data_IF_938254381802
#
_entry.id   IF_938254381802
#
_cell.length_a   1.000
_cell.length_b   1.000
_cell.length_c   1.000
_cell.angle_alpha   90.00
_cell.angle_beta   90.00
_cell.angle_gamma   90.00
#
_symmetry.space_group_name_H-M   'P 1'
#
loop_
_entity.id
_entity.type
_entity.pdbx_description
1 polymer ?
#
# COMPACT_ATOMS: atom_id res chain seq x y z
N UNK A 1 6.52 10.70 -6.50
CA UNK A 1 6.76 9.08 -6.48
C UNK A 1 5.81 8.73 -6.75
N UNK A 2 5.60 7.28 -7.64
CA UNK A 2 4.63 6.89 -8.46
C UNK A 2 4.65 5.36 -8.12
N UNK A 3 3.64 4.55 -8.07
CA UNK A 3 3.23 3.60 -7.05
C UNK A 3 3.44 2.82 -8.65
N UNK A 4 3.77 1.26 -8.93
CA UNK A 4 3.00 0.52 -10.01
C UNK A 4 2.67 -0.88 -9.62
N UNK A 5 1.51 -0.91 -9.12
CA UNK A 5 1.26 -2.62 -9.11
C UNK A 5 0.89 -3.39 -10.57
N UNK A 6 1.74 -4.40 -10.57
CA UNK A 6 1.83 -5.22 -11.84
C UNK A 6 1.04 -6.51 -11.66
N UNK A 7 0.46 -6.89 -12.34
CA UNK A 7 -0.04 -8.44 -12.36
C UNK A 7 0.96 -8.99 -13.15
N UNK A 8 1.82 -9.95 -12.21
CA UNK A 8 3.28 -10.58 -12.31
C UNK A 8 3.11 -11.99 -13.09
N UNK A 9 1.88 -12.63 -12.73
CA UNK A 9 0.95 -14.05 -12.79
C UNK A 9 0.10 -14.28 -12.65
N UNK A 10 -0.79 -15.89 -12.41
CA UNK A 10 -1.56 -16.23 -12.07
C UNK A 10 -1.55 -16.13 -10.41
N UNK A 11 -2.49 -15.50 -9.73
CA UNK A 11 -2.57 -14.80 -8.22
C UNK A 11 -1.41 -14.73 -7.40
N UNK A 12 -0.32 -13.50 -8.44
CA UNK A 12 0.39 -13.09 -7.87
C UNK A 12 0.47 -11.22 -8.45
N UNK A 13 1.27 -11.11 -7.84
CA UNK A 13 1.31 -9.65 -8.46
C UNK A 13 2.82 -8.68 -7.51
N UNK A 14 3.04 -7.82 -7.98
CA UNK A 14 4.45 -7.11 -7.39
C UNK A 14 4.09 -5.32 -7.42
N UNK A 15 4.96 -4.99 -6.29
CA UNK A 15 4.82 -3.16 -6.27
C UNK A 15 6.09 -2.87 -6.72
N UNK A 16 6.11 -2.13 -7.66
CA UNK A 16 7.31 -0.86 -7.82
C UNK A 16 7.18 0.16 -7.52
N UNK A 17 8.10 0.62 -7.28
CA UNK A 17 7.97 2.53 -6.45
C UNK A 17 8.98 3.24 -7.34
N UNK A 18 8.62 4.21 -7.96
CA UNK A 18 9.60 5.17 -9.22
C UNK A 18 9.62 6.43 -8.27
N UNK A 19 11.00 6.54 -7.33
CA UNK A 19 11.39 8.10 -6.91
C UNK A 19 12.02 9.02 -7.70
N UNK A 20 12.14 10.24 -7.14
CA UNK A 20 12.28 10.93 -7.86
C UNK A 20 13.46 11.65 -7.17
N UNK A 21 13.83 11.35 -5.69
CA UNK A 21 14.38 12.29 -4.81
C UNK A 21 15.35 10.54 -4.25
N UNK A 22 14.93 9.97 -4.27
CA UNK A 22 15.52 8.19 -3.38
C UNK A 22 15.89 7.31 -5.17
N UNK A 23 16.89 6.31 -4.67
CA UNK A 23 16.75 5.33 -5.87
C UNK A 23 15.26 4.28 -5.88
N UNK A 24 14.89 3.66 -7.02
CA UNK A 24 13.82 2.81 -7.44
C UNK A 24 13.69 1.36 -6.20
N UNK A 25 12.40 1.01 -6.21
CA UNK A 25 12.11 0.11 -4.99
C UNK A 25 11.05 -1.14 -6.02
N UNK A 26 11.26 -2.28 -5.29
CA UNK A 26 10.60 -3.29 -5.79
C UNK A 26 10.29 -4.38 -4.50
N UNK A 27 8.79 -4.71 -4.81
CA UNK A 27 8.33 -6.08 -3.95
C UNK A 27 7.56 -7.41 -4.38
N UNK A 28 8.36 -7.85 -5.15
CA UNK A 28 7.73 -8.97 -5.80
C UNK A 28 8.50 -10.70 -5.50
N UNK A 29 7.51 -11.63 -5.04
CA UNK A 29 6.14 -11.24 -4.99
C UNK A 29 5.59 -10.71 -4.19
N UNK A 30 4.52 -9.47 -4.34
CA UNK A 30 4.19 -9.00 -3.04
C UNK A 30 2.82 -9.78 -2.34
N UNK A 31 2.91 -9.63 -0.85
CA UNK A 31 2.10 -10.61 -0.16
C UNK A 31 0.53 -10.31 -0.25
N UNK A 32 -0.62 -10.66 0.43
CA UNK A 32 -1.90 -10.90 0.26
C UNK A 32 -2.61 -10.67 -1.24
N UNK A 33 -2.33 -11.98 -2.33
CA UNK A 33 -2.89 -11.33 -2.99
C UNK A 33 -4.56 -11.43 -3.27
N UNK A 34 -5.36 -10.50 -3.99
CA UNK A 34 -6.40 -10.73 -4.11
C UNK A 34 -7.51 -10.33 -5.84
N UNK A 35 -7.84 -10.80 -6.30
CA UNK A 35 -8.34 -10.42 -7.89
C UNK A 35 -9.44 -9.45 -7.72
N UNK A 36 -9.98 -8.94 -6.60
CA UNK A 36 -10.50 -7.81 -6.03
C UNK A 36 -9.44 -6.41 -5.63
N UNK A 37 -8.87 -6.27 -5.05
CA UNK A 37 -7.95 -5.55 -4.98
C UNK A 37 -6.27 -5.37 -4.01
N UNK A 38 -5.47 -5.26 -4.86
CA UNK A 38 -4.11 -5.45 -3.82
C UNK A 38 -4.08 -5.04 -2.62
N UNK A 39 -3.33 -6.00 -1.60
CA UNK A 39 -3.25 -5.70 0.06
C UNK A 39 -2.43 -4.25 -0.34
N UNK A 40 -1.72 -3.85 -0.69
CA UNK A 40 -0.58 -2.75 -0.52
C UNK A 40 -1.18 -1.84 -1.26
N UNK A 41 -2.38 -1.86 -2.09
CA UNK A 41 -2.92 -0.80 -2.62
C UNK A 41 -4.16 -0.22 -1.89
N UNK A 42 -4.82 -0.93 -0.74
CA UNK A 42 -5.50 -0.58 0.29
C UNK A 42 -4.88 0.26 1.15
N UNK A 43 -3.38 -0.46 1.62
CA UNK A 43 -2.64 0.87 2.15
C UNK A 43 -2.03 2.19 1.81
N UNK A 44 -2.33 1.82 0.60
CA UNK A 44 -1.68 2.95 -0.21
C UNK A 44 -2.93 3.94 -0.23
N UNK A 45 -4.36 3.53 -0.38
CA UNK A 45 -5.66 4.42 0.06
C UNK A 45 -5.87 4.83 1.16
N UNK A 46 -5.62 4.11 2.34
CA UNK A 46 -5.70 4.43 3.69
C UNK A 46 -4.36 5.58 3.86
N UNK A 47 -3.38 5.61 3.36
CA UNK A 47 -2.58 6.96 3.61
C UNK A 47 -2.58 8.31 3.62
N UNK A 48 -3.35 7.76 1.85
CA UNK A 48 -4.07 9.08 1.02
C UNK A 48 -5.28 9.55 1.38
N UNK A 49 -6.48 8.61 2.14
CA UNK A 49 -7.54 9.20 2.52
C UNK A 49 -7.11 9.75 4.12
N UNK A 50 -6.31 8.98 4.86
CA UNK A 50 -6.45 9.26 6.18
C UNK A 50 -4.84 10.86 6.58
N UNK A 51 -4.36 11.05 5.72
CA UNK A 51 -3.50 11.84 5.72
C UNK A 51 -1.64 11.34 6.05
N UNK A 52 -1.81 9.94 6.14
CA UNK A 52 -0.80 9.49 7.14
C UNK A 52 0.71 9.57 5.96
N UNK A 53 1.73 10.27 6.60
CA UNK A 53 2.68 11.21 5.53
C UNK A 53 4.24 9.83 6.34
N UNK A 54 3.63 8.80 7.17
CA UNK A 54 5.25 7.94 7.79
C UNK A 54 5.00 6.82 7.72
N UNK A 55 3.51 6.28 6.76
CA UNK A 55 3.05 4.78 6.76
C UNK A 55 3.80 4.09 6.09
N UNK A 56 3.61 3.27 5.32
CA UNK A 56 4.07 2.23 4.56
C UNK A 56 4.49 3.03 3.00
N UNK A 57 3.76 3.57 2.67
CA UNK A 57 4.31 4.09 1.35
C UNK A 57 4.92 5.68 1.63
N UNK A 58 4.17 6.35 2.61
CA UNK A 58 5.06 7.64 3.56
C UNK A 58 6.36 7.55 3.85
N UNK A 59 6.77 6.60 4.38
CA UNK A 59 8.16 6.24 4.53
C UNK A 59 9.22 5.63 3.37
N UNK A 60 8.09 5.05 1.98
CA UNK A 60 9.11 4.78 0.85
C UNK A 60 9.27 6.63 0.39
N UNK A 61 8.68 7.43 0.33
CA UNK A 61 8.31 8.67 -0.07
C UNK A 61 9.68 9.18 0.54
N UNK A 62 10.04 9.05 1.46
CA UNK A 62 11.00 9.67 2.65
C UNK A 62 12.50 8.64 2.55
N UNK A 63 12.64 8.17 1.38
CA UNK A 63 13.69 7.18 0.88
C UNK A 63 14.01 6.00 1.86
N UNK A 64 12.98 5.55 2.86
CA UNK A 64 13.00 4.36 3.26
C UNK A 64 12.45 3.24 2.61
N UNK A 65 12.51 1.81 2.83
CA UNK A 65 12.06 0.73 2.53
C UNK A 65 10.95 0.20 2.94
N UNK A 66 10.49 0.25 3.98
CA UNK A 66 9.03 -0.49 4.36
C UNK A 66 9.70 -1.79 5.06
N UNK A 67 11.18 -2.27 5.19
CA UNK A 67 11.52 -3.42 5.54
C UNK A 67 11.22 -4.40 4.72
N UNK A 68 10.36 -4.60 3.44
CA UNK A 68 10.01 -5.35 2.57
C UNK A 68 10.68 -4.87 1.22
N UNK A 69 11.04 -3.92 0.89
CA UNK A 69 10.76 -3.05 -0.40
C UNK A 69 12.80 -3.40 -0.72
N UNK A 70 13.29 -4.20 -1.57
CA UNK A 70 14.80 -4.05 -2.31
C UNK A 70 14.44 -3.11 -3.19
N UNK A 71 16.53 -2.57 -3.50
CA UNK A 71 16.05 -1.66 -4.49
C UNK A 71 16.77 -1.94 -6.29
N UNK A 72 16.25 -1.59 -6.87
CA UNK A 72 15.98 -2.66 -8.40
C UNK A 72 16.94 -1.63 -9.36
N UNK A 73 17.60 -0.64 -9.10
CA UNK A 73 19.16 0.40 -9.56
C UNK A 73 19.94 -0.45 -8.92
N UNK A 74 20.32 -0.13 -7.64
CA UNK A 74 21.24 -0.59 -6.76
C UNK A 74 21.71 -2.18 -6.02
N UNK A 75 22.83 -2.16 -6.23
CA UNK A 75 23.27 -3.24 -5.11
C UNK A 75 22.79 -3.30 -3.33
N UNK A 76 22.14 -4.46 -2.98
CA UNK A 76 22.04 -3.97 -1.59
C UNK A 76 23.36 -4.49 -0.61
N UNK A 77 23.87 -2.98 -0.72
CA UNK A 77 24.96 -3.17 0.34
C UNK A 77 24.78 -3.30 1.65
N UNK A 78 26.07 -3.18 2.58
CA UNK A 78 25.76 -3.22 3.33
C UNK A 78 25.64 -1.86 4.36
N UNK A 79 26.01 -0.92 3.83
CA UNK A 79 26.09 0.82 3.62
C UNK A 79 24.40 1.09 3.62
N UNK A 80 24.29 0.69 2.34
CA UNK A 80 23.06 0.91 1.72
C UNK A 80 21.87 0.46 3.34
N UNK A 81 21.97 -0.85 3.51
CA UNK A 81 20.87 -1.52 4.51
C UNK A 81 20.82 -0.38 5.93
N UNK A 82 22.24 -0.14 6.29
CA UNK A 82 21.87 0.91 7.17
C UNK A 82 21.74 2.22 7.25
N UNK A 83 22.02 2.71 5.69
CA UNK A 83 21.11 3.94 5.63
C UNK A 83 19.49 3.79 5.84
N UNK A 84 19.29 2.96 5.07
CA UNK A 84 17.50 2.79 4.79
C UNK A 84 17.13 2.47 6.38
N UNK A 85 17.64 1.23 6.90
CA UNK A 85 17.42 1.32 8.46
C UNK A 85 16.96 2.66 8.86
N UNK A 86 18.28 3.52 9.01
CA UNK A 86 18.31 4.79 9.60
C UNK A 86 16.75 5.67 9.00
N UNK A 87 16.92 5.83 7.75
CA UNK A 87 15.66 6.37 7.36
C UNK A 87 14.38 5.41 7.90
N UNK A 88 13.89 4.30 7.73
CA UNK A 88 12.93 3.62 8.44
C UNK A 88 12.48 3.54 9.88
N UNK A 89 13.39 3.96 10.58
CA UNK A 89 13.45 4.49 12.55
C UNK A 89 12.50 6.02 12.39
N UNK A 90 13.44 6.74 11.21
CA UNK A 90 13.10 8.46 11.31
C UNK A 90 11.85 8.56 10.93
N UNK A 91 11.26 8.08 10.03
CA UNK A 91 10.24 8.21 9.37
C UNK A 91 8.93 6.89 8.44
N UNK A 92 9.47 6.47 9.75
CA UNK A 92 7.96 5.34 10.09
C UNK A 92 7.24 4.52 11.16
N UNK A 93 7.17 5.98 11.58
CA UNK A 93 6.78 6.05 12.74
C UNK A 93 5.06 5.64 12.95
N UNK A 94 4.18 5.72 11.44
CA UNK A 94 3.14 5.50 11.37
C UNK A 94 2.79 4.28 10.77
N UNK A 95 3.83 3.40 10.57
CA UNK A 95 3.45 2.00 10.26
C UNK A 95 2.19 1.18 10.39
N UNK A 96 2.22 1.38 12.06
CA UNK A 96 1.33 -0.08 12.31
C UNK A 96 0.05 1.14 12.58
N UNK A 97 -0.09 2.35 12.15
CA UNK A 97 -1.51 3.43 11.67
C UNK A 97 -1.82 2.86 10.61
N UNK A 98 -1.13 2.36 9.77
CA UNK A 98 -1.58 2.04 8.50
C UNK A 98 -1.95 0.60 8.40
N UNK A 99 -1.34 -0.09 9.04
CA UNK A 99 -1.99 -1.60 9.60
C UNK A 99 -3.57 -1.45 9.72
N UNK A 100 -3.65 -0.43 11.62
CA UNK A 100 -4.67 -0.64 11.69
C UNK A 100 -5.98 0.07 11.04
N UNK A 101 -5.67 0.97 10.00
CA UNK A 101 -6.68 1.51 9.01
C UNK A 101 -6.55 0.69 7.92
N UNK A 102 -5.85 0.36 7.46
CA UNK A 102 -6.18 -1.18 6.69
C UNK A 102 -7.17 -2.49 7.15
N UNK A 103 -7.04 -2.16 8.23
CA UNK A 103 -7.61 -3.78 9.09
C UNK A 103 -8.86 -3.01 9.31
N UNK A 104 -9.03 -1.88 9.10
CA UNK A 104 -10.35 -1.14 9.92
C UNK A 104 -11.67 -0.81 8.12
N UNK A 105 -11.26 -0.94 7.44
CA UNK A 105 -10.95 0.15 5.96
C UNK A 105 -11.61 -1.36 4.79
N UNK A 106 -10.79 -2.72 5.23
CA UNK A 106 -10.52 -3.18 4.25
C UNK A 106 -12.23 -4.03 4.01
N UNK A 107 -12.38 -4.76 5.41
CA UNK A 107 -13.70 -5.24 5.68
C UNK A 107 -15.17 -4.89 5.48
N UNK A 108 -14.71 -3.53 6.20
CA UNK A 108 -15.83 -2.49 6.01
C UNK A 108 -16.24 -2.17 4.80
N UNK A 109 -15.64 -1.79 3.86
CA UNK A 109 -15.36 -1.66 2.28
C UNK A 109 -16.17 -3.09 1.78
N UNK A 110 -15.48 -4.11 2.14
CA UNK A 110 -16.32 -5.21 1.09
C UNK A 110 -18.02 -5.52 1.95
N UNK A 111 -17.82 -5.39 3.28
CA UNK A 111 -19.33 -5.32 3.50
C UNK A 111 -20.47 -4.08 3.22
N UNK A 112 -19.89 -3.42 2.67
CA UNK A 112 -20.60 -2.11 2.22
C UNK A 112 -20.93 -2.53 0.50
N UNK A 113 -19.79 -3.48 -0.04
CA UNK A 113 -20.10 -3.87 -1.27
C UNK A 113 -20.72 -4.84 -1.88
N UNK A 114 -21.60 -5.35 -0.45
CA UNK A 114 -21.67 -6.67 0.08
C UNK A 114 -21.23 -8.15 -0.61
N UNK A 115 -19.89 -7.87 -0.21
CA UNK A 115 -19.12 -9.09 -1.00
C UNK A 115 -18.19 -9.52 0.81
N UNK A 116 -18.42 -10.58 1.31
CA UNK A 116 -18.11 -11.18 2.33
C UNK A 116 -16.00 -11.41 2.66
N UNK A 117 -15.61 -10.50 3.51
CA UNK A 117 -14.34 -10.77 3.23
C UNK A 117 -13.72 -12.46 3.76
N UNK A 118 -12.65 -12.81 2.73
CA UNK A 118 -11.53 -13.98 3.07
C UNK A 118 -11.78 -14.42 4.66
N UNK A 119 -11.65 -15.73 5.05
CA UNK A 119 -11.70 -16.37 6.07
C UNK A 119 -11.07 -15.81 7.47
N UNK A 120 -10.50 -14.78 6.89
CA UNK A 120 -8.97 -14.54 7.53
C UNK A 120 -9.58 -12.74 8.50
N UNK A 121 -10.61 -12.78 7.74
CA UNK A 121 -11.28 -11.35 8.35
C UNK A 121 -12.81 -11.35 8.59
N UNK A 122 -13.49 -12.66 8.09
CA UNK A 122 -14.96 -13.34 8.26
C UNK A 122 -15.23 -13.35 9.82
N UNK A 123 -14.01 -13.97 10.41
CA UNK A 123 -13.86 -14.20 11.74
C UNK A 123 -13.78 -13.02 12.88
N UNK A 124 -13.27 -11.88 12.09
CA UNK A 124 -12.85 -10.73 13.11
C UNK A 124 -14.08 -9.59 12.58
N UNK A 125 -15.05 -9.43 13.19
CA UNK A 125 -15.49 -7.96 13.33
C UNK A 125 -14.41 -6.80 13.35
N UNK A 126 -14.64 -6.06 12.13
CA UNK A 126 -13.36 -5.34 12.24
C UNK A 126 -13.76 -4.15 13.47
N UNK A 127 -12.27 -3.90 13.97
CA UNK A 127 -12.07 -3.48 15.30
C UNK A 127 -12.68 -2.30 15.62
N UNK A 128 -13.15 -1.40 16.63
CA UNK A 128 -14.00 -0.73 16.49
C UNK A 128 -13.02 0.70 16.30
N UNK A 129 -13.99 1.68 15.31
CA UNK A 129 -13.34 2.91 14.43
C UNK A 129 -13.77 4.03 14.83
N UNK A 130 -12.94 5.13 15.14
CA UNK A 130 -12.99 6.02 15.31
C UNK A 130 -13.00 7.09 13.99
N UNK A 131 -13.11 6.61 12.94
CA UNK A 131 -13.35 7.13 11.86
C UNK A 131 -15.06 7.18 11.50
N UNK A 132 -15.77 8.37 11.23
CA UNK A 132 -16.43 9.11 10.66
C UNK A 132 -17.16 7.97 9.44
N UNK A 133 -18.90 7.92 9.40
CA UNK A 133 -19.23 7.22 8.54
C UNK A 133 -18.53 8.21 6.99
N UNK A 134 -18.39 9.35 6.80
CA UNK A 134 -18.15 10.72 5.58
C UNK A 134 -16.38 10.46 5.38
N UNK A 135 -15.64 9.76 6.59
CA UNK A 135 -14.68 9.21 5.86
C UNK A 135 -14.02 8.27 5.39
N UNK A 136 -15.29 6.96 5.87
CA UNK A 136 -14.82 5.75 5.35
C UNK A 136 -16.11 5.95 3.94
N UNK A 137 -16.55 6.31 3.57
CA UNK A 137 -17.36 6.93 2.18
C UNK A 137 -16.42 7.90 1.63
N UNK A 138 -15.53 8.15 2.17
CA UNK A 138 -14.26 8.53 0.79
C UNK A 138 -13.57 7.43 0.46
N UNK A 139 -13.05 6.87 1.51
CA UNK A 139 -11.89 5.58 1.02
C UNK A 139 -12.52 4.53 0.71
N UNK A 140 -13.94 4.17 0.55
CA UNK A 140 -14.76 2.83 -0.01
C UNK A 140 -14.76 3.73 -1.64
N UNK A 141 -15.52 4.99 -2.11
CA UNK A 141 -15.01 5.15 -3.25
C UNK A 141 -13.88 4.78 -4.25
N UNK A 142 -12.54 5.60 -3.45
CA UNK A 142 -11.48 5.48 -3.86
C UNK A 142 -11.48 4.21 -3.80
N UNK A 143 -11.30 3.25 -3.53
CA UNK A 143 -11.01 1.79 -3.10
C UNK A 143 -12.01 1.22 -4.62
N UNK A 144 -13.09 1.89 -4.67
CA UNK A 144 -14.22 1.16 -5.35
C UNK A 144 -13.59 1.61 -7.18
N UNK A 145 -13.05 2.48 -7.07
CA UNK A 145 -12.19 2.98 -8.26
C UNK A 145 -10.85 2.19 -8.64
N UNK A 146 -10.36 1.98 -7.61
CA UNK A 146 -8.94 1.40 -8.25
C UNK A 146 -9.16 -0.16 -8.02
N UNK A 147 -10.32 -0.85 -7.12
CA UNK A 147 -10.60 -2.13 -7.94
C UNK A 147 -11.15 -2.10 -8.87
N UNK A 148 -11.55 -1.17 -9.23
CA UNK A 148 -12.25 -1.07 -11.02
C UNK A 148 -11.20 -1.36 -11.95
N UNK A 149 -10.14 -0.83 -12.08
CA UNK A 149 -9.12 -0.61 -12.22
C UNK A 149 -8.21 -1.79 -12.21
N UNK A 150 -7.40 -2.14 -10.99
CA UNK A 150 -6.97 -3.19 -10.72
C UNK A 150 -7.66 -4.88 -11.41
N UNK A 151 -9.12 -4.86 -11.73
CA UNK A 151 -9.57 -5.96 -12.23
C UNK A 151 -9.11 -5.99 -13.75
N UNK A 152 -9.45 -4.70 -14.40
CA UNK A 152 -9.06 -4.79 -15.67
C UNK A 152 -7.21 -5.24 -16.25
N UNK A 153 -6.78 -4.99 -14.95
CA UNK A 153 -5.34 -5.36 -15.46
C UNK A 153 -4.64 -7.12 -15.97
N UNK A 154 -4.26 -7.27 -16.84
CA UNK A 154 -4.21 -8.50 -17.61
C UNK A 154 -2.49 -8.91 -17.03
N UNK A 155 -2.48 -10.12 -16.94
CA UNK A 155 -0.92 -10.55 -16.29
C UNK A 155 0.45 -10.25 -17.75
N UNK A 156 0.86 -9.75 -17.02
CA UNK A 156 1.87 -8.64 -17.44
C UNK A 156 2.20 -7.32 -17.66
N UNK A 157 0.99 -7.10 -17.24
CA UNK A 157 0.16 -5.31 -17.03
C UNK A 157 0.22 -4.93 -15.77
N UNK A 158 0.24 -3.32 -15.82
CA UNK A 158 0.19 -2.95 -14.79
C UNK A 158 -0.62 -1.48 -14.62
N UNK A 159 -1.08 -1.16 -13.48
CA UNK A 159 -2.02 0.21 -13.13
C UNK A 159 -1.11 0.99 -12.11
N UNK A 160 -1.00 2.36 -12.54
CA UNK A 160 -0.39 3.02 -11.66
C UNK A 160 -0.60 4.29 -10.27
N UNK A 161 -0.18 4.75 -9.37
CA UNK A 161 -1.06 5.90 -8.80
C UNK A 161 0.17 6.45 -8.18
N UNK A 162 -0.08 7.72 -8.24
CA UNK A 162 0.92 9.10 -7.91
C UNK A 162 0.25 9.07 -6.28
N UNK A 163 1.39 9.15 -5.52
CA UNK A 163 1.60 9.43 -4.06
C UNK A 163 0.78 10.93 -3.90
N UNK A 164 0.33 11.37 -3.50
CA UNK A 164 -0.60 12.78 -3.25
C UNK A 164 0.54 13.44 -2.40
N UNK A 165 1.28 13.16 -2.02
CA UNK A 165 2.55 14.72 -1.88
C UNK A 165 4.19 14.57 -2.10
N UNK A 166 4.83 15.12 -2.16
CA UNK A 166 6.03 15.87 -2.75
C UNK A 166 6.73 14.43 -1.65
N UNK A 167 7.77 13.80 -2.45
CA UNK A 167 8.89 12.86 -1.69
C UNK A 167 10.18 13.56 -0.89
N UNK A 168 9.96 13.30 0.54
CA UNK A 168 10.98 14.35 1.47
C UNK A 168 12.60 13.57 1.75
N UNK A 169 13.36 14.97 2.18
CA UNK A 169 14.79 15.02 1.78
C UNK A 169 15.14 13.43 2.94
#
# INVERSE_FOLDING_TARGET
MQVRFERTGQRRYAVAVLRSQHGDLRMDPAPGYSDLIPHDLVHWVAEEEFGLRDGIFGQLAAGGNAGTFVPTQELRTKAWARQVERRNRSTGTEMGRSEALAAQVYPRWLRHSGLMPGSHYVHQDPPRTDLSDTELDRAFERLNSLSGTWRGVSVGRSMTVEWPWPERA
#
